data_IF_041053012150
#
_entry.id   IF_041053012150
#
_cell.length_a   1.000
_cell.length_b   1.000
_cell.length_c   1.000
_cell.angle_alpha   90.00
_cell.angle_beta   90.00
_cell.angle_gamma   90.00
#
_symmetry.space_group_name_H-M   'P 1'
#
loop_
_entity.id
_entity.type
_entity.pdbx_description
1 polymer ?
#
# COMPACT_ATOMS: atom_id res chain seq x y z
N UNK A 1 2.77 -41.83 4.13
CA UNK A 1 3.15 -41.03 2.63
C UNK A 1 2.21 -41.12 1.85
N UNK A 2 1.18 -41.65 1.65
CA UNK A 2 0.41 -41.44 0.47
C UNK A 2 -0.50 -40.49 0.94
N UNK A 3 -1.37 -40.19 1.86
CA UNK A 3 -1.67 -39.72 2.47
C UNK A 3 -1.47 -38.15 2.43
N UNK A 4 -0.10 -37.97 2.54
CA UNK A 4 -0.11 -37.09 1.99
C UNK A 4 1.19 -36.30 1.04
N UNK A 5 0.96 -37.67 0.08
CA UNK A 5 0.88 -37.24 -1.19
C UNK A 5 -0.08 -36.64 -2.14
N UNK A 6 -1.20 -37.36 -1.29
CA UNK A 6 -2.56 -36.55 -1.68
C UNK A 6 -3.15 -35.29 -1.45
N UNK A 7 -2.44 -35.18 -0.23
CA UNK A 7 -3.01 -33.47 0.06
C UNK A 7 -2.48 -32.27 -0.62
N UNK A 8 -0.75 -32.81 -0.83
CA UNK A 8 -0.13 -32.02 -1.43
C UNK A 8 -0.14 -31.67 -2.67
N UNK A 9 -0.99 -32.92 -3.66
CA UNK A 9 -1.64 -32.60 -4.83
C UNK A 9 -2.84 -31.40 -5.14
N UNK A 10 -3.51 -32.01 -3.99
CA UNK A 10 -4.73 -31.34 -3.94
C UNK A 10 -4.19 -29.51 -3.80
N UNK A 11 -3.54 -29.39 -2.79
CA UNK A 11 -3.01 -27.98 -2.65
C UNK A 11 -1.91 -27.28 -3.64
N UNK A 12 -1.24 -27.79 -4.76
CA UNK A 12 -1.01 -27.62 -5.58
C UNK A 12 -2.02 -27.56 -6.71
N UNK A 13 -2.99 -28.06 -6.70
CA UNK A 13 -3.65 -27.78 -8.19
C UNK A 13 -4.78 -26.40 -6.90
N UNK A 14 -4.80 -26.54 -6.35
CA UNK A 14 -5.44 -25.30 -4.99
C UNK A 14 -4.32 -23.87 -5.89
N UNK A 15 -3.14 -23.63 -5.54
CA UNK A 15 -2.30 -23.37 -5.70
C UNK A 15 -2.60 -22.87 -6.86
N UNK A 16 -1.98 -23.68 -8.12
CA UNK A 16 -1.92 -23.02 -9.55
C UNK A 16 -3.80 -22.50 -9.85
N UNK A 17 -4.93 -23.08 -9.09
CA UNK A 17 -6.13 -22.27 -9.50
C UNK A 17 -6.09 -20.55 -9.46
N UNK A 18 -5.00 -20.64 -7.93
CA UNK A 18 -4.99 -19.21 -7.24
C UNK A 18 -4.08 -18.11 -8.11
N UNK A 19 -2.96 -18.92 -8.86
CA UNK A 19 -1.63 -18.31 -9.31
C UNK A 19 -2.56 -17.61 -11.22
N UNK A 20 -3.19 -18.41 -11.22
CA UNK A 20 -4.50 -18.47 -12.72
C UNK A 20 -5.30 -17.08 -12.24
N UNK A 21 -5.90 -17.39 -11.33
CA UNK A 21 -7.07 -15.92 -11.14
C UNK A 21 -6.13 -14.75 -10.93
N UNK A 22 -5.01 -14.59 -9.92
CA UNK A 22 -4.34 -13.80 -10.20
C UNK A 22 -4.09 -12.54 -11.39
N UNK A 23 -3.38 -13.94 -12.37
CA UNK A 23 -2.71 -13.23 -13.22
C UNK A 23 -4.27 -12.63 -14.68
N UNK A 24 -5.40 -13.98 -14.52
CA UNK A 24 -6.59 -13.56 -15.36
C UNK A 24 -7.29 -12.05 -14.62
N UNK A 25 -7.15 -11.82 -13.23
CA UNK A 25 -8.09 -11.01 -12.60
C UNK A 25 -6.74 -9.13 -12.41
N UNK A 26 -5.58 -9.48 -13.23
CA UNK A 26 -4.38 -8.65 -13.17
C UNK A 26 -5.00 -7.26 -13.55
N UNK A 27 -5.43 -7.08 -14.28
CA UNK A 27 -6.51 -6.01 -15.21
C UNK A 27 -7.59 -5.27 -14.02
N UNK A 28 -8.56 -6.09 -13.03
CA UNK A 28 -9.11 -5.51 -12.62
C UNK A 28 -8.15 -4.91 -11.43
N UNK A 29 -7.28 -5.90 -10.94
CA UNK A 29 -6.61 -5.47 -9.72
C UNK A 29 -5.76 -3.98 -9.70
N UNK A 30 -5.23 -4.08 -11.23
CA UNK A 30 -4.36 -2.85 -11.97
C UNK A 30 -5.47 -1.80 -12.04
N UNK A 31 -6.90 -1.70 -12.35
CA UNK A 31 -7.77 -0.56 -12.37
C UNK A 31 -7.42 -0.22 -10.93
N UNK A 32 -7.86 -0.98 -10.08
CA UNK A 32 -8.29 -0.32 -8.52
C UNK A 32 -7.00 0.48 -8.23
N UNK A 33 -6.00 0.21 -8.60
CA UNK A 33 -4.99 0.99 -8.08
C UNK A 33 -4.38 2.26 -8.64
N UNK A 34 -5.23 2.53 -9.57
CA UNK A 34 -5.14 3.78 -10.51
C UNK A 34 -4.85 5.04 -9.54
N UNK A 35 -4.23 5.93 -9.13
CA UNK A 35 -4.08 6.88 -8.08
C UNK A 35 -4.83 8.16 -9.23
N UNK A 36 -6.01 8.78 -8.85
CA UNK A 36 -6.20 10.18 -8.77
C UNK A 36 -5.43 11.39 -8.83
N UNK A 37 -4.89 12.16 -9.62
CA UNK A 37 -3.75 12.74 -10.24
C UNK A 37 -4.35 13.65 -9.01
N UNK A 38 -3.19 13.85 -8.18
CA UNK A 38 -3.12 15.11 -7.09
C UNK A 38 -2.83 16.59 -8.11
N UNK A 39 -3.72 17.72 -7.05
CA UNK A 39 -3.33 19.13 -7.30
C UNK A 39 -3.73 19.54 -5.85
N UNK A 40 -3.21 21.02 -6.34
CA UNK A 40 -3.23 21.77 -5.10
C UNK A 40 -3.92 22.84 -5.50
N UNK A 41 -4.14 23.69 -4.29
CA UNK A 41 -4.07 25.37 -4.21
C UNK A 41 -3.26 25.84 -2.92
N UNK A 42 -2.34 26.93 -2.94
CA UNK A 42 -1.75 27.40 -2.57
C UNK A 42 -2.45 28.63 -1.31
N UNK A 43 -2.47 29.20 -0.51
CA UNK A 43 -3.32 30.30 0.02
C UNK A 43 -1.86 31.06 0.83
N UNK A 44 -1.89 32.41 0.70
CA UNK A 44 -1.32 32.67 1.56
C UNK A 44 -1.55 34.23 1.91
N UNK A 45 -2.14 34.53 3.40
CA UNK A 45 -2.29 35.49 4.39
C UNK A 45 -1.73 36.55 4.01
N UNK A 46 -1.32 37.77 2.81
CA UNK A 46 -0.28 38.41 2.70
C UNK A 46 -0.56 39.98 3.24
N UNK A 47 -2.10 40.11 4.20
CA UNK A 47 -2.22 41.05 4.84
C UNK A 47 -1.29 41.66 6.31
N UNK A 48 -2.16 42.52 6.24
CA UNK A 48 -1.41 43.23 7.65
C UNK A 48 -2.29 42.86 8.91
N UNK A 49 -3.14 41.60 8.79
CA UNK A 49 -4.35 41.44 9.95
C UNK A 49 -4.54 39.81 9.31
N UNK A 50 -5.05 39.40 10.26
CA UNK A 50 -5.45 38.40 10.26
C UNK A 50 -6.93 37.83 9.70
N UNK A 51 -7.19 36.96 8.94
CA UNK A 51 -8.38 36.72 8.39
C UNK A 51 -9.19 36.18 9.45
N UNK A 52 -10.76 36.50 9.38
CA UNK A 52 -11.44 35.60 10.35
C UNK A 52 -12.28 35.20 9.91
N UNK A 53 -12.77 34.30 10.47
CA UNK A 53 -14.20 32.61 9.69
C UNK A 53 -13.49 33.02 8.33
N UNK A 54 -12.15 32.54 8.01
CA UNK A 54 -11.74 32.49 6.67
C UNK A 54 -12.23 30.76 5.81
N UNK A 55 -12.82 30.95 4.85
CA UNK A 55 -13.24 29.72 4.24
C UNK A 55 -12.71 29.58 2.75
N UNK A 56 -12.54 28.37 2.85
CA UNK A 56 -11.89 27.87 1.56
C UNK A 56 -13.10 27.03 0.63
N UNK A 57 -13.10 27.19 -0.39
CA UNK A 57 -13.89 26.43 -1.13
C UNK A 57 -13.52 25.89 -2.27
N UNK A 58 -13.68 24.63 -2.61
CA UNK A 58 -13.10 24.12 -4.25
C UNK A 58 -13.90 23.55 -4.77
N UNK A 59 -14.64 24.10 -5.80
CA UNK A 59 -15.80 23.50 -6.88
C UNK A 59 -15.37 23.09 -7.93
N UNK A 60 -15.89 22.26 -8.50
CA UNK A 60 -15.83 21.82 -10.23
C UNK A 60 -16.70 22.48 -10.40
N UNK A 61 -16.05 22.56 -12.01
CA UNK A 61 -16.77 22.86 -13.39
C UNK A 61 -16.53 22.24 -14.32
N UNK A 62 -17.21 20.47 -14.52
CA UNK A 62 -17.13 19.77 -15.32
C UNK A 62 -18.07 18.22 -15.46
N UNK A 63 -17.36 17.34 -15.89
CA UNK A 63 -17.72 16.01 -15.39
C UNK A 63 -16.88 15.31 -15.08
N UNK A 64 -16.63 15.71 -13.46
CA UNK A 64 -15.59 14.96 -12.68
C UNK A 64 -15.40 14.98 -11.01
N UNK A 65 -15.07 14.73 -10.28
CA UNK A 65 -15.16 15.11 -9.01
C UNK A 65 -13.86 15.07 -8.39
N UNK A 66 -14.28 15.72 -7.39
CA UNK A 66 -12.88 15.54 -6.02
C UNK A 66 -13.08 15.02 -4.82
N UNK A 67 -11.58 14.79 -4.58
CA UNK A 67 -12.02 14.52 -3.00
C UNK A 67 -10.42 15.12 -2.08
N UNK A 68 -10.75 14.53 -0.87
CA UNK A 68 -9.23 14.97 -0.08
C UNK A 68 -8.53 13.97 -0.33
N UNK A 69 -7.45 14.49 -0.68
CA UNK A 69 -5.92 13.89 -0.50
C UNK A 69 -5.73 13.30 0.60
N UNK A 70 -5.51 11.26 0.64
CA UNK A 70 -5.68 11.23 1.51
C UNK A 70 -3.97 11.31 2.61
N UNK A 71 -3.20 11.52 1.66
CA UNK A 71 -1.65 11.83 2.23
C UNK A 71 -0.75 13.18 1.40
N UNK A 72 -0.34 13.68 2.03
CA UNK A 72 0.71 14.53 0.71
C UNK A 72 1.98 14.03 1.39
N UNK A 73 2.26 13.32 2.02
CA UNK A 73 3.86 13.44 2.49
C UNK A 73 4.43 11.72 2.10
N UNK A 74 5.83 12.15 1.92
CA UNK A 74 6.61 10.95 1.44
C UNK A 74 6.36 9.92 2.09
N UNK A 75 6.16 9.58 3.08
CA UNK A 75 6.21 8.16 3.92
C UNK A 75 4.97 7.19 3.87
N UNK A 76 3.78 7.73 2.88
CA UNK A 76 2.85 7.72 2.85
C UNK A 76 3.04 6.40 1.13
N UNK A 77 4.00 6.63 0.48
CA UNK A 77 4.59 5.78 -0.59
C UNK A 77 4.93 4.10 -0.21
N UNK A 78 5.90 4.61 0.88
CA UNK A 78 6.45 3.40 1.28
C UNK A 78 5.37 2.01 1.92
N UNK A 79 4.39 2.81 2.63
CA UNK A 79 3.02 1.43 2.91
C UNK A 79 2.45 1.21 1.87
N UNK A 80 2.21 1.91 0.76
CA UNK A 80 1.30 1.49 0.16
C UNK A 80 1.99 0.88 -1.19
N UNK A 81 3.41 1.17 -1.67
CA UNK A 81 4.24 0.41 -2.18
C UNK A 81 4.32 -1.20 -1.87
N UNK A 82 4.71 -1.55 -0.32
CA UNK A 82 4.61 -2.40 0.22
C UNK A 82 3.47 -3.28 -0.43
N UNK A 83 2.62 -3.06 0.07
CA UNK A 83 1.02 -3.61 0.02
C UNK A 83 0.82 -3.74 -1.68
N UNK A 84 1.49 -2.81 -2.47
CA UNK A 84 1.33 -2.63 -4.36
C UNK A 84 2.29 -3.81 -4.72
N UNK A 85 3.34 -4.48 -3.77
CA UNK A 85 4.19 -5.28 -4.04
C UNK A 85 3.92 -6.95 -3.77
N UNK A 86 3.04 -6.58 -2.49
CA UNK A 86 2.38 -7.83 -2.11
C UNK A 86 1.71 -8.71 -2.91
N UNK A 87 0.60 -7.71 -3.41
CA UNK A 87 -0.43 -8.24 -4.37
C UNK A 87 0.20 -8.45 -6.23
N UNK A 88 1.48 -7.90 -6.43
CA UNK A 88 1.91 -8.24 -7.67
C UNK A 88 3.09 -9.74 -6.97
N UNK A 89 3.26 -10.00 -6.04
CA UNK A 89 3.92 -11.18 -6.38
C UNK A 89 3.11 -12.52 -6.17
N UNK A 90 3.77 -13.24 -7.15
CA UNK A 90 2.77 -14.53 -7.20
C UNK A 90 3.10 -15.38 -6.17
N UNK A 91 2.43 -16.00 -5.49
CA UNK A 91 2.24 -16.77 -4.16
C UNK A 91 3.49 -18.02 -4.27
N UNK A 92 3.70 -18.48 -3.22
CA UNK A 92 4.99 -19.72 -3.27
C UNK A 92 3.98 -21.03 -3.54
N UNK A 93 4.52 -21.82 -4.31
CA UNK A 93 3.93 -23.42 -4.54
C UNK A 93 4.04 -24.14 -2.75
N UNK A 94 3.29 -24.88 -2.58
CA UNK A 94 3.07 -25.78 -1.67
C UNK A 94 4.52 -26.37 -1.38
N UNK A 95 5.02 -26.77 -0.46
CA UNK A 95 6.07 -27.03 0.36
C UNK A 95 5.98 -28.97 -0.31
N UNK A 96 6.90 -29.53 -0.41
CA UNK A 96 7.06 -31.33 -0.97
C UNK A 96 6.38 -31.35 0.49
N UNK A 97 5.93 -33.08 0.50
CA UNK A 97 6.04 -34.03 1.55
C UNK A 97 7.66 -34.17 1.97
N UNK A 98 8.01 -33.51 2.89
CA UNK A 98 9.34 -34.62 2.98
C UNK A 98 9.28 -35.46 3.90
N UNK A 99 9.92 -36.63 4.07
CA UNK A 99 9.78 -37.50 5.82
C UNK A 99 10.92 -36.81 6.27
N UNK A 100 10.05 -36.44 7.44
CA UNK A 100 10.70 -35.75 8.40
C UNK A 100 11.75 -36.46 9.35
N UNK A 101 13.17 -35.66 9.68
CA UNK A 101 13.23 -35.69 11.08
C UNK A 101 13.74 -34.56 11.38
N UNK A 102 14.13 -33.33 10.59
CA UNK A 102 14.59 -32.05 10.88
C UNK A 102 13.78 -30.64 10.48
N UNK A 103 12.90 -30.67 9.33
CA UNK A 103 12.57 -29.75 8.80
C UNK A 103 11.12 -29.82 9.30
N UNK A 104 10.17 -29.93 10.23
CA UNK A 104 9.82 -29.92 10.95
C UNK A 104 9.29 -28.83 11.99
N UNK A 105 10.67 -28.91 12.89
CA UNK A 105 11.07 -27.76 13.30
C UNK A 105 11.53 -26.24 13.28
N UNK A 106 11.48 -26.35 11.43
CA UNK A 106 11.94 -24.85 10.89
C UNK A 106 10.61 -24.14 10.37
N UNK A 107 9.69 -25.27 10.11
CA UNK A 107 8.21 -24.82 9.25
C UNK A 107 7.72 -24.29 10.22
N UNK A 108 7.49 -24.89 11.96
CA UNK A 108 6.86 -23.78 13.17
C UNK A 108 7.28 -22.65 12.98
N UNK A 109 8.31 -22.17 12.96
CA UNK A 109 9.03 -21.10 13.06
C UNK A 109 8.39 -19.68 11.58
N UNK A 110 8.47 -20.69 10.58
CA UNK A 110 7.98 -19.27 9.72
C UNK A 110 6.62 -18.69 9.44
N UNK A 111 5.91 -19.43 10.56
CA UNK A 111 4.28 -19.36 10.19
C UNK A 111 4.16 -18.64 11.71
N UNK A 112 4.32 -18.40 12.43
CA UNK A 112 4.01 -17.64 13.85
C UNK A 112 4.72 -16.13 13.62
N UNK A 113 3.73 -15.33 13.63
CA UNK A 113 3.93 -13.78 13.45
C UNK A 113 3.95 -12.72 12.53
N UNK A 114 2.67 -12.35 11.73
CA UNK A 114 3.05 -10.79 10.90
C UNK A 114 1.54 -10.94 10.74
N UNK A 115 0.75 -11.34 12.12
CA UNK A 115 -0.43 -10.64 12.54
C UNK A 115 -0.12 -10.79 14.20
N UNK A 116 0.72 -9.80 14.56
CA UNK A 116 0.77 -9.42 16.04
C UNK A 116 -0.55 -8.61 16.42
N UNK A 117 -1.08 -9.08 17.53
CA UNK A 117 -2.13 -8.84 17.78
C UNK A 117 -1.99 -6.96 18.35
N UNK A 118 -2.52 -5.76 17.20
CA UNK A 118 -1.53 -4.54 18.09
C UNK A 118 -2.05 -4.42 19.57
N UNK A 119 -1.06 -4.53 20.35
CA UNK A 119 -1.63 -3.57 21.45
C UNK A 119 -1.88 -1.89 21.39
N UNK A 120 -2.87 -2.49 21.35
CA UNK A 120 -4.05 -1.07 21.44
C UNK A 120 -3.63 -0.44 22.66
N UNK A 121 -2.69 0.63 23.11
CA UNK A 121 -2.55 1.65 24.11
C UNK A 121 -4.06 1.60 24.57
N UNK A 122 -4.37 1.17 25.28
CA UNK A 122 -5.81 1.50 26.54
C UNK A 122 -5.98 3.31 26.67
N UNK A 123 -6.17 3.89 25.38
CA UNK A 123 -6.55 5.34 25.17
C UNK A 123 -7.65 5.49 26.00
N UNK A 124 -7.69 6.29 27.24
CA UNK A 124 -8.43 6.60 28.54
C UNK A 124 -10.03 7.12 27.29
N UNK A 125 -11.15 6.16 28.09
CA UNK A 125 -12.51 6.70 27.26
C UNK A 125 -12.66 8.17 27.42
N UNK A 126 -12.00 9.06 28.44
CA UNK A 126 -12.59 10.47 28.79
C UNK A 126 -11.68 11.46 28.33
N UNK A 127 -10.83 11.50 27.17
CA UNK A 127 -10.31 12.10 26.29
C UNK A 127 -10.65 12.54 25.38
N UNK A 128 -12.18 12.15 25.03
CA UNK A 128 -12.65 12.15 23.54
C UNK A 128 -13.95 13.43 24.02
N UNK A 129 -13.65 14.15 24.63
CA UNK A 129 -14.84 14.83 25.10
C UNK A 129 -14.50 16.83 25.16
N UNK A 130 -12.79 16.84 24.60
CA UNK A 130 -13.00 18.82 24.57
C UNK A 130 -11.59 18.44 23.77
N UNK A 131 -11.62 18.21 22.63
CA UNK A 131 -10.41 18.44 21.54
C UNK A 131 -11.21 20.13 20.93
N UNK A 132 -10.95 21.46 21.82
CA UNK A 132 -10.53 22.42 21.83
C UNK A 132 -10.19 22.71 20.14
N UNK A 133 -11.25 22.53 19.39
CA UNK A 133 -10.85 22.97 18.14
C UNK A 133 -9.51 24.10 17.95
N UNK A 134 -8.23 23.61 17.07
CA UNK A 134 -7.43 24.91 16.89
C UNK A 134 -7.89 25.56 16.20
N UNK A 135 -7.99 27.06 16.82
CA UNK A 135 -8.55 28.63 15.76
C UNK A 135 -7.94 28.39 14.82
N UNK A 136 -6.70 28.50 15.10
CA UNK A 136 -5.29 28.67 13.74
C UNK A 136 -5.26 27.58 12.42
N UNK A 137 -6.09 26.52 12.77
CA UNK A 137 -5.76 25.80 11.79
C UNK A 137 -7.01 25.68 10.99
N UNK A 138 -7.07 25.23 9.54
CA UNK A 138 -8.13 25.02 8.77
C UNK A 138 -8.75 23.42 9.26
N UNK A 139 -9.82 23.31 9.19
CA UNK A 139 -10.43 22.06 9.38
C UNK A 139 -11.72 21.63 8.41
N UNK A 140 -12.13 20.48 8.15
CA UNK A 140 -13.06 20.36 6.70
C UNK A 140 -14.70 20.31 7.27
N UNK A 141 -15.08 21.14 6.48
CA UNK A 141 -16.45 21.40 7.11
C UNK A 141 -16.88 20.48 6.28
N UNK A 142 -17.30 20.02 5.09
CA UNK A 142 -17.94 19.11 3.50
C UNK A 142 -16.84 19.05 2.94
N UNK A 143 -17.38 17.47 2.29
CA UNK A 143 -16.50 16.80 0.93
C UNK A 143 -15.20 16.03 1.89
N UNK A 144 -15.43 15.59 3.00
CA UNK A 144 -14.10 14.86 3.61
C UNK A 144 -13.62 13.36 3.00
N UNK A 145 -14.50 12.73 3.06
CA UNK A 145 -14.24 11.36 2.91
C UNK A 145 -15.08 10.78 0.90
N UNK A 146 -15.96 11.54 0.38
CA UNK A 146 -16.43 10.55 -0.54
C UNK A 146 -16.15 11.98 -1.53
N UNK A 147 -15.69 11.31 -3.11
CA UNK A 147 -16.29 11.94 -4.23
C UNK A 147 -17.01 13.10 -4.24
N UNK A 148 -16.66 14.50 -4.57
CA UNK A 148 -17.99 15.47 -4.40
C UNK A 148 -17.24 16.44 -5.70
N UNK A 149 -18.22 17.15 -5.94
CA UNK A 149 -18.19 18.47 -6.86
C UNK A 149 -17.39 19.53 -5.66
N UNK A 150 -17.51 19.51 -4.65
CA UNK A 150 -17.02 20.60 -3.40
C UNK A 150 -16.25 19.85 -2.44
N UNK A 151 -15.54 20.90 -1.91
CA UNK A 151 -14.94 20.57 -0.87
C UNK A 151 -14.92 21.90 -0.31
N UNK A 152 -14.66 21.78 1.15
CA UNK A 152 -14.74 23.21 1.87
C UNK A 152 -13.72 22.54 3.14
N UNK A 153 -13.26 23.76 3.50
CA UNK A 153 -12.15 24.35 4.90
C UNK A 153 -12.49 25.49 5.25
N UNK A 154 -12.51 25.71 6.76
CA UNK A 154 -12.45 26.79 7.59
C UNK A 154 -11.84 26.56 8.74
N UNK A 155 -11.39 27.85 8.69
CA UNK A 155 -10.24 28.39 9.73
C UNK A 155 -10.90 29.66 10.52
N UNK A 156 -11.01 29.68 11.70
CA UNK A 156 -11.29 30.82 12.88
C UNK A 156 -10.41 31.86 12.67
N UNK A 157 -9.28 31.48 12.70
CA UNK A 157 -8.14 32.34 12.67
C UNK A 157 -6.81 32.80 12.02
N UNK A 158 -7.10 32.77 10.82
CA UNK A 158 -5.74 32.59 9.55
C UNK A 158 -4.72 33.93 9.76
N UNK A 159 -3.72 33.57 10.38
CA UNK A 159 -3.21 34.99 10.68
C UNK A 159 -2.37 34.81 9.42
N UNK A 160 -1.66 36.44 9.39
CA UNK A 160 -1.09 36.92 8.44
C UNK A 160 0.65 36.37 8.74
N UNK A 161 1.39 36.51 7.43
CA UNK A 161 2.83 36.26 7.40
C UNK A 161 2.93 34.96 7.90
N UNK A 162 2.21 33.53 8.20
CA UNK A 162 2.66 32.55 8.49
C UNK A 162 3.25 31.98 6.95
N UNK A 163 3.46 30.49 6.96
CA UNK A 163 3.51 29.85 5.59
C UNK A 163 2.61 29.28 5.24
N UNK A 164 2.51 29.37 3.89
CA UNK A 164 1.65 29.17 2.54
C UNK A 164 0.59 27.81 3.12
N UNK A 165 -0.56 28.22 3.51
CA UNK A 165 -1.26 27.12 3.45
C UNK A 165 -1.92 26.06 2.37
N UNK A 166 -1.33 24.82 2.26
CA UNK A 166 -1.43 23.45 1.39
C UNK A 166 -2.83 23.15 1.30
N UNK A 167 -3.77 23.71 0.12
CA UNK A 167 -5.07 23.04 -0.12
C UNK A 167 -5.09 21.72 -0.79
N UNK A 168 -4.73 20.59 -0.30
CA UNK A 168 -4.12 19.39 -1.85
C UNK A 168 -5.41 18.53 -1.31
N UNK A 169 -6.16 18.53 -3.02
CA UNK A 169 -7.39 17.28 -2.71
C UNK A 169 -6.14 16.52 -4.79
N UNK A 170 -7.40 15.27 -4.75
CA UNK A 170 -7.21 14.83 -5.54
C UNK A 170 -8.25 14.46 -6.67
N UNK A 171 -8.07 14.79 -8.19
CA UNK A 171 -9.20 14.97 -9.43
C UNK A 171 -9.22 13.42 -9.64
N UNK A 172 -10.38 13.19 -9.76
CA UNK A 172 -11.35 11.58 -10.52
C UNK A 172 -12.52 11.98 -11.08
N UNK A 173 -12.80 10.89 -12.19
CA UNK A 173 -13.95 11.01 -12.94
C UNK A 173 -14.15 9.74 -13.45
N UNK A 174 -15.07 9.52 -14.49
CA UNK A 174 -15.06 8.40 -15.96
C UNK A 174 -13.63 8.36 -16.53
N UNK A 175 -13.47 7.09 -16.15
CA UNK A 175 -12.00 6.46 -16.78
C UNK A 175 -12.22 5.90 -18.18
N UNK A 176 -13.90 6.34 -18.85
CA UNK A 176 -14.02 5.93 -20.32
C UNK A 176 -13.73 7.42 -21.22
N UNK A 177 -13.62 8.28 -20.96
CA UNK A 177 -13.52 9.54 -21.57
C UNK A 177 -12.46 10.72 -20.74
N UNK A 178 -12.04 11.40 -21.46
CA UNK A 178 -11.13 12.47 -20.88
C UNK A 178 -11.70 12.95 -20.36
N UNK A 179 -11.32 13.51 -19.22
CA UNK A 179 -11.62 14.43 -18.46
C UNK A 179 -11.49 15.86 -18.51
N UNK A 180 -12.05 17.04 -18.75
CA UNK A 180 -12.44 18.31 -18.93
C UNK A 180 -13.04 18.99 -17.79
N UNK A 181 -12.15 20.42 -17.67
CA UNK A 181 -12.92 20.82 -16.73
C UNK A 181 -11.84 22.40 -16.13
N UNK A 182 -12.66 22.85 -14.89
CA UNK A 182 -11.68 23.72 -13.99
C UNK A 182 -12.22 23.27 -12.91
N UNK A 183 -11.15 23.07 -11.83
CA UNK A 183 -11.36 23.59 -10.25
C UNK A 183 -11.34 24.95 -10.23
N UNK A 184 -12.27 25.33 -9.37
CA UNK A 184 -12.43 27.14 -8.99
C UNK A 184 -11.95 27.00 -7.45
N UNK A 185 -10.96 27.68 -6.75
CA UNK A 185 -10.71 27.77 -5.48
C UNK A 185 -11.08 29.40 -4.80
N UNK A 186 -11.82 29.59 -4.20
CA UNK A 186 -12.59 30.67 -3.80
C UNK A 186 -12.07 30.59 -2.26
N UNK A 187 -11.29 31.55 -1.95
CA UNK A 187 -11.07 32.12 -0.76
C UNK A 187 -11.83 33.26 0.10
N UNK A 188 -12.65 33.02 1.23
CA UNK A 188 -13.45 34.08 1.51
C UNK A 188 -13.05 34.34 3.13
N UNK A 189 -13.32 35.40 3.60
CA UNK A 189 -13.16 35.85 5.27
C UNK A 189 -13.69 37.19 5.61
N UNK A 190 -14.53 36.72 6.80
CA UNK A 190 -15.45 38.21 7.34
C UNK A 190 -14.67 39.45 7.23
N UNK A 191 -13.01 39.81 7.54
CA UNK A 191 -12.76 41.14 7.04
C UNK A 191 -12.22 41.36 5.72
N UNK A 192 -12.64 40.38 4.58
CA UNK A 192 -12.58 40.59 3.12
C UNK A 192 -13.61 41.18 2.73
N UNK A 193 -13.31 42.57 2.05
CA UNK A 193 -13.93 43.09 1.23
C UNK A 193 -14.49 42.42 -0.42
N UNK A 194 -14.33 41.49 -0.40
CA UNK A 194 -14.06 40.64 -1.80
C UNK A 194 -13.37 39.02 -1.61
N UNK A 195 -14.47 38.40 -1.68
CA UNK A 195 -13.21 37.00 -1.80
C UNK A 195 -12.12 36.64 -3.44
N UNK A 196 -10.93 35.72 -2.72
CA UNK A 196 -10.00 35.77 -3.54
C UNK A 196 -10.81 34.63 -4.42
N UNK A 197 -10.09 34.57 -6.11
CA UNK A 197 -10.52 33.18 -6.34
C UNK A 197 -9.53 32.96 -7.36
N UNK A 198 -8.68 32.02 -7.36
CA UNK A 198 -8.07 31.25 -8.47
C UNK A 198 -8.96 29.96 -8.79
N UNK A 199 -8.26 29.67 -10.60
CA UNK A 199 -9.31 28.49 -11.41
C UNK A 199 -7.63 28.19 -11.72
N UNK A 200 -7.87 26.83 -11.48
CA UNK A 200 -7.32 25.36 -12.63
C UNK A 200 -7.93 24.95 -13.56
N UNK A 201 -7.26 25.19 -14.83
CA UNK A 201 -8.10 24.20 -16.35
C UNK A 201 -7.37 23.13 -16.03
N UNK A 202 -8.64 21.83 -16.12
CA UNK A 202 -7.79 20.63 -16.00
C UNK A 202 -8.35 19.64 -17.71
N UNK A 203 -7.10 19.14 -17.72
CA UNK A 203 -7.10 18.38 -18.88
C UNK A 203 -6.62 17.00 -18.14
N UNK A 204 -7.22 15.66 -18.43
CA UNK A 204 -6.51 14.36 -18.00
C UNK A 204 -7.19 13.43 -19.13
N UNK A 205 -6.08 13.12 -19.50
CA UNK A 205 -5.90 12.09 -20.80
C UNK A 205 -6.15 10.59 -20.27
N UNK A 206 -6.39 9.54 -20.87
CA UNK A 206 -6.07 8.05 -20.44
C UNK A 206 -5.52 7.34 -21.37
N UNK A 207 -4.64 7.01 -20.80
CA UNK A 207 -3.56 6.36 -22.04
C UNK A 207 -3.61 4.54 -21.55
N UNK A 208 -4.36 3.56 -22.73
CA UNK A 208 -4.66 2.26 -22.38
C UNK A 208 -2.69 1.89 -22.09
N UNK A 209 -2.33 1.03 -21.56
CA UNK A 209 -0.85 -0.08 -21.39
C UNK A 209 -1.45 -1.23 -21.04
N UNK A 210 0.03 -2.03 -22.43
CA UNK A 210 -0.27 -3.25 -22.33
C UNK A 210 0.18 -3.97 -20.32
N UNK A 211 -0.60 -4.64 -19.90
CA UNK A 211 -0.44 -5.51 -18.98
C UNK A 211 1.00 -6.84 -19.01
N UNK A 212 0.92 -7.19 -20.15
CA UNK A 212 2.05 -7.91 -20.59
C UNK A 212 3.13 -8.18 -19.62
N UNK A 213 4.12 -6.82 -19.94
CA UNK A 213 5.04 -6.58 -19.12
C UNK A 213 5.05 -6.33 -17.80
N UNK A 214 3.95 -6.30 -17.22
CA UNK A 214 3.86 -6.43 -15.58
C UNK A 214 3.73 -7.62 -15.13
N UNK A 215 2.69 -8.73 -16.12
CA UNK A 215 2.79 -10.17 -15.80
C UNK A 215 3.78 -10.89 -16.13
N UNK A 216 4.82 -10.46 -16.97
CA UNK A 216 6.24 -10.64 -17.02
C UNK A 216 7.03 -10.62 -16.89
N UNK A 217 7.03 -9.08 -15.33
CA UNK A 217 8.24 -9.39 -14.34
C UNK A 217 7.66 -9.63 -13.11
N UNK A 218 5.98 -9.84 -13.02
CA UNK A 218 5.34 -11.29 -11.88
C UNK A 218 6.35 -11.83 -11.85
N UNK A 219 6.34 -12.94 -13.36
CA UNK A 219 7.09 -14.00 -13.05
C UNK A 219 8.41 -14.63 -13.42
N UNK A 220 9.18 -13.51 -13.98
CA UNK A 220 10.53 -13.41 -13.60
C UNK A 220 10.98 -12.84 -11.53
N UNK A 221 10.00 -12.20 -11.28
CA UNK A 221 10.31 -12.53 -10.18
C UNK A 221 9.86 -13.33 -9.07
N UNK A 222 9.09 -13.97 -9.35
CA UNK A 222 8.73 -15.22 -8.75
C UNK A 222 9.76 -16.15 -9.54
N UNK A 223 10.42 -16.47 -10.43
CA UNK A 223 11.57 -17.27 -10.64
C UNK A 223 12.88 -17.00 -9.98
N UNK A 224 13.33 -16.01 -9.89
CA UNK A 224 14.15 -15.24 -8.72
C UNK A 224 13.65 -15.73 -7.46
N UNK A 225 12.79 -15.54 -6.74
CA UNK A 225 12.42 -15.98 -5.37
C UNK A 225 12.53 -17.93 -5.52
N UNK A 226 12.22 -18.13 -6.32
CA UNK A 226 11.95 -19.54 -6.51
C UNK A 226 13.53 -20.45 -6.56
N UNK A 227 14.15 -19.83 -7.83
CA UNK A 227 15.40 -20.56 -6.97
C UNK A 227 16.45 -19.81 -6.05
N UNK A 228 16.28 -18.62 -5.72
CA UNK A 228 16.78 -18.78 -3.97
C UNK A 228 16.29 -19.69 -2.92
N UNK A 229 15.11 -19.97 -3.43
CA UNK A 229 14.33 -21.11 -2.31
C UNK A 229 15.40 -22.30 -2.65
N UNK A 230 15.28 -22.71 -3.74
CA UNK A 230 15.90 -24.05 -4.51
C UNK A 230 17.35 -24.37 -3.90
N UNK A 231 18.12 -22.93 -4.07
CA UNK A 231 19.33 -23.12 -3.38
C UNK A 231 19.42 -22.83 -1.86
N UNK A 232 18.52 -22.19 -1.68
CA UNK A 232 18.43 -22.34 0.27
C UNK A 232 18.13 -24.01 0.97
N UNK A 233 17.45 -24.88 0.55
CA UNK A 233 17.11 -26.16 0.40
C UNK A 233 18.46 -26.86 -0.33
N UNK A 234 19.12 -26.97 -1.07
CA UNK A 234 20.61 -27.18 -1.03
C UNK A 234 21.80 -27.09 -0.44
N UNK A 235 21.59 -25.98 0.61
CA UNK A 235 22.32 -25.50 1.55
C UNK A 235 21.86 -26.67 2.89
N UNK A 236 20.94 -27.08 3.05
CA UNK A 236 20.21 -27.87 4.10
C UNK A 236 20.71 -29.02 4.03
N UNK A 237 20.67 -29.92 2.37
CA UNK A 237 21.37 -30.93 2.20
C UNK A 237 22.53 -31.13 2.69
N UNK A 238 22.95 -32.17 4.03
CA UNK A 238 23.78 -31.73 4.83
C UNK A 238 25.75 -32.26 4.45
N UNK A 239 26.48 -31.37 4.55
CA UNK A 239 28.06 -32.06 4.66
C UNK A 239 27.90 -33.29 5.72
N UNK A 240 27.31 -33.99 6.57
CA UNK A 240 27.19 -35.31 6.77
C UNK A 240 27.28 -36.45 6.15
N UNK A 241 26.97 -36.81 4.83
CA UNK A 241 27.49 -37.47 3.97
C UNK A 241 29.07 -38.18 4.27
N UNK A 242 29.95 -36.99 4.69
CA UNK A 242 31.36 -37.50 4.23
C UNK A 242 31.85 -37.68 5.44
N UNK A 243 30.99 -37.35 6.59
CA UNK A 243 31.57 -37.82 8.49
C UNK A 243 31.11 -39.46 8.44
N UNK A 244 30.21 -39.89 7.85
CA UNK A 244 30.10 -41.51 8.27
C UNK A 244 30.73 -42.40 7.15
N UNK A 245 31.16 -41.76 6.17
CA UNK A 245 32.30 -42.43 5.59
C UNK A 245 33.56 -42.79 6.12
N UNK A 246 34.12 -42.24 7.11
CA UNK A 246 35.45 -42.32 7.42
C UNK A 246 35.30 -43.22 9.29
N UNK A 247 34.07 -42.82 9.74
CA UNK A 247 33.99 -43.89 11.04
C UNK A 247 33.71 -45.26 10.39
N UNK A 248 33.62 -45.87 8.98
CA UNK A 248 33.29 -47.00 8.60
C UNK A 248 34.99 -48.07 8.37
N UNK A 249 35.95 -47.51 8.07
CA UNK A 249 37.01 -47.96 7.89
C UNK A 249 38.37 -47.90 8.67
N UNK A 250 37.82 -48.28 10.08
CA UNK A 250 38.95 -48.78 10.90
C UNK A 250 37.88 -50.01 12.07
N UNK A 251 37.90 -51.17 11.71
CA UNK A 251 37.21 -51.81 12.66
C UNK A 251 37.75 -53.63 12.00
N UNK A 252 38.89 -53.48 11.67
CA UNK A 252 39.77 -54.93 11.23
C UNK A 252 39.94 -55.55 12.58
N UNK A 253 39.63 -56.87 13.00
CA UNK A 253 40.26 -57.55 14.53
C UNK A 253 40.85 -58.18 13.66
N UNK A 254 42.19 -58.82 14.37
CA UNK A 254 42.94 -59.51 15.01
C UNK A 254 43.65 -59.51 16.49
N UNK A 255 44.63 -61.20 16.55
CA UNK A 255 44.26 -61.63 17.22
C UNK A 255 45.03 -61.75 18.69
N UNK A 256 44.40 -62.16 19.78
CA UNK A 256 45.27 -62.56 20.84
C UNK A 256 46.56 -63.78 20.23
N UNK A 257 47.40 -63.78 21.68
CA UNK A 257 48.50 -64.50 21.91
C UNK A 257 48.31 -64.78 23.66
N UNK A 258 48.22 -65.92 23.66
CA UNK A 258 49.07 -66.04 25.10
C UNK A 258 49.93 -66.07 25.83
#
# INVERSE_FOLDING_TARGET
MARAIAKYEEDYAAWLEQVHGQLRDLHITWRRRREWPGALFMGVNKGNRRALKALVELAVGGKFTIRRLKKWTGDAKTVDDRKRRAELSIPMPPALPIASTLAANLLGSANRDIFGPDRTPLLDPLARLNTTRDADAFCWRTGREDPTDRLELECENWRHQREPEDFAFEIGGSDTESIEGVVAGTLSAANLSAAVQARLPVRIAFADQPLEPIAEQMVAEFERVSQRWRQAQKIVEPRDAQSEADAKADTTPYPGRW
#
